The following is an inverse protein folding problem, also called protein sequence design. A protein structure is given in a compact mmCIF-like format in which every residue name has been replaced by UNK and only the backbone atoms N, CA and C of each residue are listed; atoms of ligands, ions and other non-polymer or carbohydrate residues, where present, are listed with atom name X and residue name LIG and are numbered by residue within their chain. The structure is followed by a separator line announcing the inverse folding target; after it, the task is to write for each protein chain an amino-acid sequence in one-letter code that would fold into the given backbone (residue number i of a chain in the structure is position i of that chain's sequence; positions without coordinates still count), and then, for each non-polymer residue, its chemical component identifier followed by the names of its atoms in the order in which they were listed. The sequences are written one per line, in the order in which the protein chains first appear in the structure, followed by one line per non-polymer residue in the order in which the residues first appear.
data_IF_218886326821
#
_entry.id   IF_218886326821
#
_cell.length_a   1.000
_cell.length_b   1.000
_cell.length_c   1.000
_cell.angle_alpha   90.00
_cell.angle_beta   90.00
_cell.angle_gamma   90.00
#
_symmetry.space_group_name_H-M   'P 1'
#
loop_
_entity.id
_entity.type
_entity.pdbx_description
1 polymer ?
#
# COMPACT_ATOMS: atom_id res chain seq x y z
N UNK A 1 7.03 -36.43 0.65
CA UNK A 1 8.32 -36.05 1.62
C UNK A 1 9.15 -34.95 1.80
N UNK A 2 10.13 -35.30 0.32
CA UNK A 2 11.04 -33.99 0.30
C UNK A 2 10.09 -33.34 -0.27
N UNK A 3 9.02 -33.32 -1.29
CA UNK A 3 8.43 -32.47 -1.73
C UNK A 3 7.18 -31.62 -0.40
N UNK A 4 6.58 -32.49 0.23
CA UNK A 4 5.77 -31.73 1.31
C UNK A 4 6.72 -30.45 2.23
N UNK A 5 7.82 -30.92 2.70
CA UNK A 5 8.99 -29.93 3.14
C UNK A 5 9.39 -28.82 2.19
N UNK A 6 9.66 -28.81 0.51
CA UNK A 6 9.94 -28.24 -0.24
C UNK A 6 8.77 -27.21 0.25
N UNK A 7 7.46 -27.53 0.00
CA UNK A 7 6.08 -26.53 -0.19
C UNK A 7 5.92 -26.13 0.93
N UNK A 8 6.01 -26.88 2.09
CA UNK A 8 6.13 -26.16 3.50
C UNK A 8 7.39 -24.65 3.44
N UNK A 9 8.07 -25.24 3.28
CA UNK A 9 9.64 -24.50 3.28
C UNK A 9 8.90 -22.90 1.98
N UNK A 10 8.22 -23.52 1.30
CA UNK A 10 7.57 -22.08 0.30
C UNK A 10 6.11 -21.35 1.14
N UNK A 11 5.54 -21.65 1.45
CA UNK A 11 4.36 -21.29 2.62
C UNK A 11 4.79 -20.40 3.83
N UNK A 12 6.17 -20.75 4.06
CA UNK A 12 6.47 -19.95 5.58
C UNK A 12 7.34 -18.63 4.53
N UNK A 13 7.96 -18.85 3.58
CA UNK A 13 8.39 -17.45 2.72
C UNK A 13 7.21 -16.07 2.81
N UNK A 14 5.74 -16.12 2.84
CA UNK A 14 5.45 -15.12 3.21
C UNK A 14 4.59 -15.70 4.83
N UNK A 15 4.80 -14.61 5.19
CA UNK A 15 4.27 -14.44 6.83
C UNK A 15 3.23 -13.62 6.86
N UNK A 16 2.09 -14.26 7.62
CA UNK A 16 0.66 -13.10 8.10
C UNK A 16 1.30 -12.40 8.89
N UNK A 17 1.53 -11.10 9.26
CA UNK A 17 1.93 -10.41 10.06
C UNK A 17 0.64 -9.01 10.66
N UNK A 18 -0.49 -9.83 10.45
CA UNK A 18 -1.40 -8.94 11.20
C UNK A 18 -2.75 -8.95 10.58
N UNK A 19 -3.66 -8.23 10.59
CA UNK A 19 -4.86 -8.39 9.79
C UNK A 19 -6.20 -6.94 9.77
N UNK A 20 -6.12 -6.60 8.64
CA UNK A 20 -6.54 -5.23 7.90
C UNK A 20 -7.91 -5.75 7.69
N UNK A 21 -8.85 -5.38 7.49
CA UNK A 21 -10.24 -4.82 7.07
C UNK A 21 -10.67 -4.52 5.49
N UNK A 22 -10.43 -5.25 4.78
CA UNK A 22 -10.23 -5.06 3.32
C UNK A 22 -11.75 -4.24 3.10
N UNK A 23 -12.76 -4.45 3.60
CA UNK A 23 -13.90 -3.67 3.61
C UNK A 23 -13.83 -2.07 3.65
N UNK A 24 -12.48 -1.92 4.35
CA UNK A 24 -12.37 -0.60 4.80
C UNK A 24 -12.67 1.02 3.48
N UNK A 25 -13.46 2.03 3.78
CA UNK A 25 -14.18 2.83 2.86
C UNK A 25 -12.87 4.39 2.61
N UNK A 26 -12.85 4.85 1.27
CA UNK A 26 -12.40 5.55 1.23
C UNK A 26 -13.02 6.48 0.26
N UNK A 27 -12.49 7.93 -0.14
CA UNK A 27 -13.02 8.22 -1.36
C UNK A 27 -12.40 8.29 -2.38
N UNK A 28 -12.70 7.96 -3.98
CA UNK A 28 -11.84 7.74 -4.94
C UNK A 28 -11.63 8.85 -4.99
N UNK A 29 -10.12 9.16 -5.34
CA UNK A 29 -9.63 10.80 -5.72
C UNK A 29 -10.46 11.25 -7.35
N UNK A 30 -10.33 9.92 -8.52
CA UNK A 30 -10.76 10.76 -9.68
C UNK A 30 -12.44 10.72 -9.75
N UNK A 31 -12.92 10.17 -8.94
CA UNK A 31 -14.69 10.43 -8.86
C UNK A 31 -15.11 11.04 -7.64
N UNK A 32 -14.56 11.22 -6.26
CA UNK A 32 -15.56 12.14 -5.55
C UNK A 32 -16.17 10.90 -5.31
N UNK A 33 -16.26 9.83 -5.55
CA UNK A 33 -17.47 8.72 -4.98
C UNK A 33 -16.50 7.82 -3.82
N UNK A 34 -17.37 7.52 -2.83
CA UNK A 34 -16.63 6.33 -1.95
C UNK A 34 -17.12 5.23 -2.42
N UNK A 35 -15.42 4.34 -2.02
CA UNK A 35 -15.36 3.01 -2.31
C UNK A 35 -14.88 2.13 -1.15
N UNK A 36 -14.38 1.27 -1.35
CA UNK A 36 -13.94 0.52 -0.65
C UNK A 36 -12.16 -0.26 -1.09
N UNK A 37 -11.38 -0.47 0.05
CA UNK A 37 -10.55 -1.06 -0.84
C UNK A 37 -10.66 -2.75 -1.47
N UNK A 38 -11.45 -3.34 -1.11
CA UNK A 38 -12.21 -4.65 -1.82
C UNK A 38 -12.62 -4.11 -3.30
N UNK A 39 -13.51 -3.29 -2.99
CA UNK A 39 -13.99 -2.83 -4.66
C UNK A 39 -13.11 -2.54 -5.53
N UNK A 40 -11.73 -1.73 -5.27
CA UNK A 40 -10.57 -1.37 -5.78
C UNK A 40 -9.88 -1.70 -6.28
N UNK A 41 -9.47 -3.45 -5.43
CA UNK A 41 -8.47 -4.16 -5.58
C UNK A 41 -8.91 -5.50 -6.47
N UNK A 42 -10.25 -5.62 -6.29
CA UNK A 42 -11.15 -6.97 -6.57
C UNK A 42 -10.17 -8.09 -5.39
N UNK A 43 -10.57 -9.36 -5.93
CA UNK A 43 -9.99 -9.66 -5.07
C UNK A 43 -8.45 -10.35 -4.97
N UNK A 44 -7.78 -10.66 -4.02
CA UNK A 44 -5.99 -11.19 -4.27
C UNK A 44 -5.50 -9.38 -3.69
N UNK A 45 -4.08 -9.67 -3.32
CA UNK A 45 -3.37 -8.66 -2.83
C UNK A 45 -3.48 -7.71 -3.74
N UNK A 46 -2.98 -6.65 -2.56
CA UNK A 46 -2.90 -5.17 -2.94
C UNK A 46 -2.36 -4.37 -2.16
N UNK A 47 -1.98 -3.41 -2.35
CA UNK A 47 -0.74 -2.51 -1.47
C UNK A 47 -1.30 -1.09 -1.30
N UNK A 48 -1.90 -0.88 0.37
CA UNK A 48 -1.65 0.68 0.36
C UNK A 48 -0.90 1.32 1.19
N UNK A 49 -0.82 2.61 0.41
CA UNK A 49 -0.06 3.73 1.33
C UNK A 49 -0.83 4.66 2.23
N UNK A 50 -0.56 5.24 2.42
CA UNK A 50 -0.64 6.47 3.55
C UNK A 50 0.32 7.18 3.60
N UNK A 51 0.08 8.66 2.62
CA UNK A 51 0.84 9.63 2.44
C UNK A 51 1.18 10.98 3.37
N UNK A 52 2.13 11.69 3.24
CA UNK A 52 2.15 13.04 3.55
C UNK A 52 3.15 13.77 2.66
N UNK A 53 2.37 14.39 1.90
CA UNK A 53 2.72 15.04 0.67
C UNK A 53 3.34 16.30 0.74
N UNK A 54 4.78 16.45 0.19
CA UNK A 54 5.66 17.98 0.37
C UNK A 54 6.59 16.91 1.76
N UNK A 55 6.66 16.47 2.30
CA UNK A 55 8.11 15.93 3.22
C UNK A 55 8.83 14.59 2.40
N UNK A 56 9.91 14.45 2.96
CA UNK A 56 11.08 14.18 1.68
C UNK A 56 11.02 12.73 2.12
N UNK A 57 10.33 11.74 2.84
CA UNK A 57 10.01 9.73 3.37
C UNK A 57 8.59 9.91 2.01
N UNK A 58 7.89 10.89 2.13
CA UNK A 58 7.10 10.27 1.02
C UNK A 58 7.04 10.19 0.01
N UNK A 59 8.10 11.93 -0.66
CA UNK A 59 8.58 11.79 -1.96
C UNK A 59 9.36 10.72 -2.44
N UNK A 60 10.34 9.94 -1.69
CA UNK A 60 11.41 9.10 -1.58
C UNK A 60 10.84 7.58 -1.72
N UNK A 61 9.66 7.58 -1.52
CA UNK A 61 8.95 6.41 -1.39
C UNK A 61 8.38 6.41 -2.77
N UNK A 62 7.76 7.19 -3.16
CA UNK A 62 6.88 7.70 -4.48
C UNK A 62 7.83 7.33 -5.83
N UNK A 63 9.41 8.34 -5.49
CA UNK A 63 10.55 7.87 -6.25
C UNK A 63 10.94 6.06 -6.85
N UNK A 64 10.96 5.63 -5.31
CA UNK A 64 11.33 4.23 -5.20
C UNK A 64 10.34 3.36 -5.81
N UNK A 65 9.03 3.40 -5.85
CA UNK A 65 7.89 2.63 -6.15
C UNK A 65 7.89 3.00 -8.07
N UNK A 66 7.96 4.27 -8.51
CA UNK A 66 8.27 4.66 -9.91
C UNK A 66 9.18 4.24 -10.47
N UNK A 67 10.51 3.87 -9.64
CA UNK A 67 11.72 3.29 -10.34
C UNK A 67 11.31 1.77 -10.54
N UNK A 68 10.09 1.42 -10.07
CA UNK A 68 9.72 -0.13 -10.48
C UNK A 68 8.28 -0.38 -10.75
N UNK A 69 7.99 1.35 -11.41
CA UNK A 69 6.71 0.89 -11.96
C UNK A 69 6.44 -0.65 -13.18
N UNK A 70 7.49 -0.46 -13.72
CA UNK A 70 7.50 -1.69 -14.95
C UNK A 70 6.95 -3.25 -14.13
N UNK A 71 7.56 -3.40 -12.71
CA UNK A 71 7.28 -4.58 -12.45
C UNK A 71 6.06 -4.86 -11.59
N UNK A 72 5.97 -3.58 -10.87
CA UNK A 72 4.40 -3.53 -10.32
C UNK A 72 3.41 -3.38 -11.51
N UNK A 73 3.29 -2.74 -12.24
CA UNK A 73 2.40 -3.12 -13.42
C UNK A 73 2.53 -4.51 -14.07
N UNK A 74 3.25 -5.22 -14.01
CA UNK A 74 3.61 -6.87 -14.44
C UNK A 74 3.08 -7.57 -13.62
N UNK A 75 2.97 -7.36 -12.19
CA UNK A 75 2.23 -7.83 -11.12
C UNK A 75 0.58 -7.82 -11.02
N UNK A 76 0.09 -6.45 -12.01
CA UNK A 76 -0.83 -6.27 -12.21
C UNK A 76 -2.07 -5.75 -11.15
N UNK A 77 -1.51 -5.71 -9.67
CA UNK A 77 -2.77 -5.45 -8.43
C UNK A 77 -2.35 -4.03 -8.20
N UNK A 78 -3.36 -4.02 -7.76
CA UNK A 78 -3.96 -2.56 -7.54
C UNK A 78 -2.92 -1.68 -5.78
N UNK A 79 -2.21 -0.52 -6.45
CA UNK A 79 -1.45 0.42 -5.61
C UNK A 79 -2.64 1.29 -4.77
N UNK A 80 -2.60 1.41 -3.75
CA UNK A 80 -3.91 2.17 -3.71
C UNK A 80 -3.36 3.10 -2.34
N UNK A 81 -2.98 4.45 -3.17
CA UNK A 81 -2.13 5.31 -2.23
C UNK A 81 -3.36 6.40 -1.63
N UNK A 82 -3.22 7.02 -0.18
CA UNK A 82 -4.21 7.54 0.11
C UNK A 82 -3.49 8.69 0.97
N UNK A 83 -4.37 10.04 0.06
CA UNK A 83 -4.06 11.62 0.84
C UNK A 83 -5.05 11.34 2.22
N UNK A 84 -4.36 12.75 3.33
CA UNK A 84 -5.18 13.00 4.13
C UNK A 84 -6.63 13.85 3.71
N UNK A 85 -6.01 14.38 2.92
CA UNK A 85 -7.38 15.78 2.30
C UNK A 85 -7.37 15.90 0.91
N UNK A 86 -8.10 16.43 0.56
CA UNK A 86 -8.50 17.18 -1.10
C UNK A 86 -7.17 17.92 -1.23
N UNK A 87 -6.85 18.34 -0.39
CA UNK A 87 -5.52 19.81 -0.16
C UNK A 87 -4.50 18.86 -0.81
N UNK A 88 -4.42 17.93 0.10
CA UNK A 88 -3.02 17.12 -0.43
C UNK A 88 -2.55 16.80 -1.45
N UNK A 89 -3.94 15.78 -2.00
CA UNK A 89 -4.23 15.39 -3.22
C UNK A 89 -3.87 16.32 -4.51
N UNK A 90 -4.55 17.50 -4.59
CA UNK A 90 -4.01 18.07 -5.35
C UNK A 90 -2.99 19.09 -5.66
N UNK A 91 -2.02 19.51 -4.09
CA UNK A 91 -0.57 19.54 -4.07
C UNK A 91 0.05 18.48 -4.97
N UNK A 92 -0.24 17.32 -4.69
CA UNK A 92 0.75 16.45 -5.39
C UNK A 92 0.62 16.37 -6.89
N UNK A 93 -0.61 16.83 -7.34
CA UNK A 93 -0.88 16.40 -8.63
C UNK A 93 -0.46 17.72 -9.29
N UNK A 94 -0.62 18.93 -8.95
CA UNK A 94 0.22 19.63 -9.13
C UNK A 94 1.67 19.99 -9.48
N UNK A 95 2.45 19.07 -8.99
CA UNK A 95 4.30 18.67 -9.27
C UNK A 95 4.27 17.13 -8.89
N UNK A 96 3.92 16.56 -9.57
CA UNK A 96 3.69 14.94 -9.15
C UNK A 96 5.38 14.72 -9.24
N UNK A 97 5.90 14.26 -8.85
CA UNK A 97 7.25 14.31 -8.95
C UNK A 97 7.88 12.64 -10.42
N UNK A 98 7.69 11.62 -10.07
CA UNK A 98 7.87 10.97 -11.38
C UNK A 98 6.03 9.92 -11.90
N UNK A 99 6.62 9.29 -13.29
CA UNK A 99 5.34 8.79 -13.15
C UNK A 99 5.58 7.37 -12.37
N UNK A 100 3.91 7.11 -11.73
CA UNK A 100 3.85 5.76 -11.34
C UNK A 100 3.22 5.07 -11.76
N UNK A 101 3.21 3.70 -11.41
CA UNK A 101 2.56 2.34 -12.12
C UNK A 101 1.11 3.00 -12.85
N UNK A 102 0.40 1.91 -13.74
CA UNK A 102 -0.70 2.10 -13.86
C UNK A 102 -1.44 2.06 -12.70
N UNK A 103 -1.41 0.70 -12.31
CA UNK A 103 -2.24 0.10 -11.49
C UNK A 103 -2.16 1.32 -10.18
N UNK A 104 -1.80 2.12 -10.12
CA UNK A 104 -2.13 3.36 -9.02
C UNK A 104 -3.27 3.95 -8.91
N UNK A 105 -3.89 3.58 -7.64
CA UNK A 105 -5.42 3.98 -7.51
C UNK A 105 -5.61 5.11 -6.68
N UNK A 106 -5.44 6.59 -6.73
CA UNK A 106 -5.25 7.70 -5.78
C UNK A 106 -7.25 7.77 -4.84
N UNK A 107 -6.68 7.67 -3.55
CA UNK A 107 -7.89 8.13 -2.66
C UNK A 107 -7.37 9.07 -1.91
N UNK A 108 -8.66 9.39 -1.06
CA UNK A 108 -8.68 10.38 0.19
C UNK A 108 -9.31 9.61 1.49
N UNK A 109 -8.57 10.15 2.68
CA UNK A 109 -8.71 9.46 3.90
C UNK A 109 -9.04 9.87 4.86
N UNK A 110 -10.68 10.76 4.41
CA UNK A 110 -10.86 12.13 4.96
C UNK A 110 -11.02 12.13 6.05
N UNK A 111 -11.66 11.24 6.78
CA UNK A 111 -12.01 10.80 8.28
C UNK A 111 -10.67 10.21 8.99
N UNK A 112 -10.04 10.22 8.07
CA UNK A 112 -9.05 8.95 8.47
C UNK A 112 -9.30 7.74 9.13
N UNK A 113 -10.47 6.85 8.62
CA UNK A 113 -10.50 5.71 8.94
C UNK A 113 -9.96 4.56 8.41
N UNK A 114 -8.97 5.00 7.78
CA UNK A 114 -8.22 3.59 7.18
C UNK A 114 -7.09 4.02 7.92
N UNK A 115 -6.30 5.20 8.06
CA UNK A 115 -5.02 5.25 8.87
C UNK A 115 -5.50 4.46 10.60
N UNK A 116 -6.61 4.79 10.56
CA UNK A 116 -6.64 4.07 12.32
C UNK A 116 -7.21 2.64 12.28
N UNK A 117 -7.44 1.96 11.24
CA UNK A 117 -7.54 0.95 10.92
C UNK A 117 -6.19 0.55 10.88
N UNK A 118 -5.43 0.71 9.87
CA UNK A 118 -4.17 0.13 9.53
C UNK A 118 -3.51 0.32 10.74
N UNK A 119 -3.27 1.23 11.53
CA UNK A 119 -2.21 1.81 12.96
C UNK A 119 -2.58 1.04 14.08
N UNK A 120 -4.37 0.42 14.16
CA UNK A 120 -4.75 -0.47 15.03
C UNK A 120 -3.91 -2.03 14.46
N UNK A 121 -4.15 -2.71 13.28
CA UNK A 121 -4.20 -3.42 13.08
C UNK A 121 -2.64 -3.94 12.74
N UNK A 122 -1.64 -3.21 12.97
CA UNK A 122 -0.04 -2.87 12.96
C UNK A 122 0.55 -2.81 14.29
N UNK A 123 -0.46 -2.61 14.99
CA UNK A 123 -0.03 -1.86 16.71
C UNK A 123 0.80 -0.60 16.60
N UNK A 124 0.77 0.58 15.62
CA UNK A 124 1.60 1.43 15.35
C UNK A 124 0.91 2.59 16.49
N UNK A 125 1.66 4.05 16.59
CA UNK A 125 1.82 4.64 17.44
C UNK A 125 0.30 5.42 16.15
N UNK A 126 -0.08 6.69 17.50
CA UNK A 126 -1.10 7.43 16.70
C UNK A 126 0.44 8.39 16.06
N UNK A 127 1.40 8.30 16.12
CA UNK A 127 2.20 9.58 15.49
C UNK A 127 3.47 8.63 14.83
N UNK A 128 3.22 7.55 14.11
CA UNK A 128 3.63 6.78 13.51
C UNK A 128 4.48 7.98 12.17
N UNK A 129 5.34 8.00 11.86
CA UNK A 129 6.59 8.30 10.73
C UNK A 129 5.15 7.87 9.88
N UNK A 130 4.97 8.86 8.50
CA UNK A 130 3.84 8.84 7.40
C UNK A 130 5.52 8.53 6.30
N UNK A 131 5.89 8.13 5.05
CA UNK A 131 4.46 7.23 4.73
C UNK A 131 4.02 5.38 5.81
N UNK A 132 3.09 5.59 5.37
CA UNK A 132 2.80 3.82 5.68
C UNK A 132 2.24 3.03 4.76
N UNK A 133 3.53 1.94 4.25
CA UNK A 133 2.94 1.03 3.44
C UNK A 133 2.63 -0.19 4.01
N UNK A 134 1.84 -1.01 3.56
CA UNK A 134 1.69 -1.90 3.64
C UNK A 134 1.09 -3.18 2.46
N UNK A 135 1.46 -4.58 2.51
CA UNK A 135 0.81 -5.29 1.45
C UNK A 135 -0.55 -6.18 2.57
N UNK A 136 -1.66 -6.44 1.60
CA UNK A 136 -2.67 -7.56 1.80
C UNK A 136 -3.40 -7.90 0.97
N UNK A 137 -4.43 -8.60 1.43
CA UNK A 137 -5.47 -9.12 0.60
C UNK A 137 -6.84 -9.03 1.38
N UNK A 138 -7.47 -9.87 0.55
CA UNK A 138 -9.22 -9.44 0.61
C UNK A 138 -9.50 -10.60 1.63
N UNK A 139 -8.61 -11.33 2.00
CA UNK A 139 -8.90 -12.06 3.34
C UNK A 139 -8.64 -11.63 4.88
N UNK A 140 -8.27 -10.71 4.27
CA UNK A 140 -7.93 -9.62 5.97
C UNK A 140 -6.45 -9.58 6.45
N UNK A 141 -5.76 -10.51 5.64
CA UNK A 141 -4.39 -10.94 5.81
C UNK A 141 -3.06 -9.75 5.92
N UNK A 142 -2.26 -9.29 6.24
CA UNK A 142 -1.05 -8.36 5.83
C UNK A 142 0.34 -9.16 6.10
N UNK A 143 0.58 -9.05 5.13
CA UNK A 143 2.14 -9.69 4.48
C UNK A 143 3.33 -9.29 4.71
N UNK A 144 3.11 -7.52 4.25
CA UNK A 144 4.02 -6.03 4.68
C UNK A 144 3.71 -5.39 5.12
N UNK A 145 4.99 -4.59 6.03
CA UNK A 145 4.49 -3.16 6.61
C UNK A 145 5.79 -2.30 6.94
N UNK A 146 5.75 -1.56 5.92
CA UNK A 146 6.90 -0.42 6.55
C UNK A 146 6.19 1.08 6.39
N UNK A 147 7.32 1.70 7.38
CA UNK A 147 6.94 2.93 7.59
C UNK A 147 7.87 3.75 7.99
N UNK A 148 7.79 5.48 7.83
CA UNK A 148 8.58 6.07 7.70
C UNK A 148 9.74 6.13 6.97
N UNK A 149 10.80 6.73 6.67
CA UNK A 149 11.64 6.93 5.76
C UNK A 149 12.45 5.42 5.44
N UNK A 150 12.47 4.78 4.45
CA UNK A 150 12.61 3.33 4.37
C UNK A 150 13.29 3.45 2.74
N UNK A 151 14.67 2.88 3.47
CA UNK A 151 15.69 3.31 1.95
C UNK A 151 15.42 2.02 1.12
N UNK A 152 15.15 1.75 -0.31
CA UNK A 152 14.73 0.57 -1.25
C UNK A 152 13.58 0.54 -0.94
N UNK A 153 12.67 1.10 -0.53
CA UNK A 153 11.18 0.15 -0.70
C UNK A 153 10.49 -0.81 -1.74
N UNK A 154 11.11 0.16 -2.81
CA UNK A 154 10.28 -0.58 -4.38
C UNK A 154 11.20 -1.99 -4.09
N UNK A 155 12.15 -2.09 -4.10
CA UNK A 155 12.52 -2.99 -3.88
C UNK A 155 12.27 -4.53 -2.65
N UNK A 156 11.85 -3.66 -1.45
CA UNK A 156 10.87 -4.48 -0.23
C UNK A 156 9.59 -4.86 -0.84
N UNK A 157 9.18 -4.35 -1.47
CA UNK A 157 7.88 -4.75 -1.91
C UNK A 157 7.92 -5.97 -3.08
N UNK A 158 8.87 -5.91 -4.13
CA UNK A 158 8.76 -6.68 -4.82
C UNK A 158 9.32 -7.75 -4.31
N UNK A 159 10.51 -7.68 -3.49
CA UNK A 159 10.74 -8.85 -2.69
C UNK A 159 9.84 -9.74 -1.45
N UNK A 160 8.60 -9.23 -1.28
CA UNK A 160 7.42 -9.79 -0.61
C UNK A 160 6.36 -10.24 -1.87
N UNK A 161 6.47 -9.28 -2.75
CA UNK A 161 5.23 -9.66 -3.98
C UNK A 161 6.03 -11.26 -4.59
N UNK A 162 7.48 -11.31 -4.75
CA UNK A 162 7.85 -12.66 -5.50
C UNK A 162 7.47 -13.81 -4.75
N UNK A 163 7.30 -13.74 -3.53
CA UNK A 163 7.06 -14.73 -2.51
C UNK A 163 5.62 -15.57 -2.40
N UNK A 164 4.07 -14.32 -3.34
CA UNK A 164 2.97 -14.15 -2.93
C UNK A 164 2.62 -15.28 -4.34
#
# INVERSE_FOLDING_TARGET
TETNLTMRDNSEAVRVIGSFDSESKFTDAATGAETSVLTTAGRGYFVIGLLCVGQEPTDHALKDIAAKAAELEAWGRSLILLFPDEGAYRKYTASPAAPLPATVTFGIDRDGSVRRRILEAMQLPGNVSLPVFLIGDTFNRVVFESHGYTIGLGDRLLYTIHQL
#
